data_IF_131782796220
#
_entry.id   IF_131782796220
#
_cell.length_a   1.000
_cell.length_b   1.000
_cell.length_c   1.000
_cell.angle_alpha   90.00
_cell.angle_beta   90.00
_cell.angle_gamma   90.00
#
_symmetry.space_group_name_H-M   'P 1'
#
loop_
_entity.id
_entity.type
_entity.pdbx_description
1 polymer ?
#
# COMPACT_ATOMS: atom_id res chain seq x y z
N UNK A 1 -24.36 -12.34 2.24
CA UNK A 1 -24.02 -11.29 1.40
C UNK A 1 -22.76 -11.66 0.73
N UNK A 2 -22.71 -12.07 -0.77
CA UNK A 2 -21.32 -12.26 -1.46
C UNK A 2 -20.40 -11.41 -1.05
N UNK A 3 -19.52 -11.76 -0.47
CA UNK A 3 -17.92 -10.94 0.21
C UNK A 3 -17.10 -10.43 -1.10
N UNK A 4 -17.18 -11.06 -2.09
CA UNK A 4 -16.71 -10.33 -3.27
C UNK A 4 -16.64 -9.28 -4.06
N UNK A 5 -17.64 -8.66 -3.70
CA UNK A 5 -17.48 -7.30 -4.57
C UNK A 5 -16.70 -6.65 -3.78
N UNK A 6 -16.39 -6.35 -2.33
CA UNK A 6 -16.09 -5.69 -1.27
C UNK A 6 -14.18 -5.99 -1.43
N UNK A 7 -14.06 -7.54 -1.37
CA UNK A 7 -12.42 -7.76 -1.49
C UNK A 7 -12.04 -7.04 -2.63
N UNK A 8 -12.47 -7.58 -4.15
CA UNK A 8 -12.26 -6.50 -5.30
C UNK A 8 -12.08 -5.70 -5.41
N UNK A 9 -12.81 -4.65 -4.62
CA UNK A 9 -12.92 -3.15 -4.31
C UNK A 9 -11.38 -2.97 -3.53
N UNK A 10 -11.05 -3.91 -2.52
CA UNK A 10 -10.02 -3.49 -1.40
C UNK A 10 -8.94 -4.13 -2.44
N UNK A 11 -8.94 -4.94 -3.40
CA UNK A 11 -7.56 -5.53 -4.39
C UNK A 11 -7.48 -4.25 -5.11
N UNK A 12 -8.00 -3.98 -5.71
CA UNK A 12 -8.26 -2.41 -6.88
C UNK A 12 -8.14 -1.30 -6.13
N UNK A 13 -8.47 -0.99 -4.77
CA UNK A 13 -7.63 -0.13 -3.79
C UNK A 13 -6.55 0.01 -3.29
N UNK A 14 -5.77 -0.78 -2.98
CA UNK A 14 -4.56 -1.37 -2.93
C UNK A 14 -3.46 -0.79 -4.09
N UNK A 15 -4.38 -1.38 -5.15
CA UNK A 15 -3.31 -1.32 -6.44
C UNK A 15 -3.21 -0.12 -7.12
N UNK A 16 -4.49 0.82 -6.84
CA UNK A 16 -4.07 2.40 -7.39
C UNK A 16 -3.34 3.26 -6.25
N UNK A 17 -3.36 2.41 -4.89
CA UNK A 17 -2.59 3.48 -4.06
C UNK A 17 -0.88 2.89 -4.45
N UNK A 18 -1.10 1.88 -4.62
CA UNK A 18 1.04 1.33 -5.14
C UNK A 18 1.50 2.33 -6.32
N UNK A 19 0.64 3.04 -6.85
CA UNK A 19 0.75 3.77 -8.19
C UNK A 19 1.92 4.96 -8.13
N UNK A 20 0.94 5.85 -6.79
CA UNK A 20 1.90 6.97 -5.91
C UNK A 20 3.37 6.49 -5.60
N UNK A 21 3.20 5.16 -4.93
CA UNK A 21 4.56 4.73 -4.18
C UNK A 21 5.44 4.58 -5.38
N UNK A 22 5.43 3.53 -6.59
CA UNK A 22 6.26 3.72 -7.44
C UNK A 22 6.96 5.26 -8.31
N UNK A 23 5.89 5.82 -8.65
CA UNK A 23 5.80 7.29 -9.30
C UNK A 23 7.06 7.58 -7.97
N UNK A 24 6.70 7.39 -6.64
CA UNK A 24 7.79 8.19 -5.66
C UNK A 24 9.35 7.88 -5.62
N UNK A 25 9.11 6.42 -5.81
CA UNK A 25 10.87 5.71 -5.62
C UNK A 25 11.18 6.21 -7.15
N UNK A 26 10.47 5.73 -8.59
CA UNK A 26 11.18 6.47 -9.62
C UNK A 26 11.71 8.53 -9.89
N UNK A 27 10.68 8.78 -8.88
CA UNK A 27 11.14 10.30 -8.67
C UNK A 27 12.62 10.56 -7.78
N UNK A 28 12.62 9.85 -6.69
CA UNK A 28 13.65 9.74 -6.00
C UNK A 28 14.59 9.60 -6.98
N UNK A 29 15.06 8.48 -7.13
CA UNK A 29 16.34 7.80 -8.13
C UNK A 29 16.69 8.88 -9.19
N UNK A 30 15.59 9.14 -9.85
CA UNK A 30 15.71 10.01 -11.18
C UNK A 30 15.97 11.45 -10.81
N UNK A 31 16.01 11.83 -9.53
CA UNK A 31 16.15 13.43 -8.88
C UNK A 31 18.11 13.20 -8.81
N UNK A 32 18.41 12.31 -8.71
CA UNK A 32 20.16 12.19 -8.36
C UNK A 32 20.60 12.61 -7.24
N UNK A 33 19.59 12.12 -6.16
CA UNK A 33 19.84 12.34 -4.42
C UNK A 33 19.27 10.32 -4.39
N UNK A 34 20.96 9.60 -4.71
CA UNK A 34 20.69 7.97 -4.45
C UNK A 34 20.31 8.13 -2.79
N UNK A 35 20.73 8.96 -1.87
CA UNK A 35 20.76 8.45 -0.47
C UNK A 35 19.29 8.35 0.15
N UNK A 36 18.61 9.60 -0.37
CA UNK A 36 17.33 9.86 0.32
C UNK A 36 16.01 8.90 -0.55
N UNK A 37 16.27 8.75 -1.90
CA UNK A 37 16.01 7.48 -2.77
C UNK A 37 16.11 6.08 -2.73
N UNK A 38 16.70 5.69 -2.03
CA UNK A 38 17.10 4.33 -1.36
C UNK A 38 16.87 4.36 0.06
N UNK A 39 16.93 5.23 0.75
CA UNK A 39 15.71 5.45 2.32
C UNK A 39 14.02 5.55 1.86
N UNK A 40 13.86 6.33 0.88
CA UNK A 40 12.63 6.30 0.52
C UNK A 40 11.82 4.86 -0.24
N UNK A 41 12.91 4.29 -1.12
CA UNK A 41 12.54 2.80 -1.49
C UNK A 41 12.44 1.69 -0.02
N UNK A 42 13.15 1.84 0.60
CA UNK A 42 13.11 0.89 1.92
C UNK A 42 12.06 1.49 2.80
N UNK A 43 11.83 2.49 2.86
CA UNK A 43 10.26 2.84 3.73
C UNK A 43 8.84 2.15 3.00
N UNK A 44 9.01 2.49 1.22
CA UNK A 44 7.49 2.21 0.33
C UNK A 44 7.78 0.81 0.76
N UNK A 45 9.00 -0.44 0.65
CA UNK A 45 9.34 -1.67 0.34
C UNK A 45 8.79 -2.26 2.00
N UNK A 46 8.80 -1.68 2.79
CA UNK A 46 8.49 -2.32 4.11
C UNK A 46 6.86 -2.45 4.43
N UNK A 47 6.31 -1.33 3.95
CA UNK A 47 5.24 -1.20 4.40
C UNK A 47 4.40 -1.71 2.96
N UNK A 48 5.16 -2.40 2.00
CA UNK A 48 4.18 -3.19 0.87
C UNK A 48 4.72 -4.87 1.07
N UNK A 49 5.34 -5.24 2.20
CA UNK A 49 5.08 -6.32 2.91
C UNK A 49 3.99 -6.84 3.56
N UNK A 50 3.17 -5.79 4.85
CA UNK A 50 1.89 -5.62 5.35
C UNK A 50 0.62 -5.47 4.51
N UNK A 51 0.90 -4.85 3.37
CA UNK A 51 -0.24 -4.76 2.13
C UNK A 51 -0.10 -5.86 1.76
N UNK A 52 0.72 -6.49 1.00
CA UNK A 52 0.61 -7.58 0.06
C UNK A 52 -0.23 -8.90 1.03
N UNK A 53 0.19 -8.76 1.91
CA UNK A 53 -0.36 -9.72 2.71
C UNK A 53 -1.64 -9.67 3.35
N UNK A 54 -2.15 -8.36 3.63
CA UNK A 54 -3.36 -8.16 4.05
C UNK A 54 -4.55 -8.40 2.65
N UNK A 55 -3.79 -7.76 1.48
CA UNK A 55 -4.75 -8.54 -0.31
C UNK A 55 -4.69 -9.64 -0.06
N UNK A 56 -3.18 -10.37 0.13
CA UNK A 56 -3.43 -12.04 0.18
C UNK A 56 -4.75 -12.81 0.95
N UNK A 57 -4.38 -12.28 2.32
CA UNK A 57 -5.45 -12.51 3.46
C UNK A 57 -7.01 -12.22 2.94
N UNK A 58 -7.17 -10.94 2.41
CA UNK A 58 -8.52 -10.98 1.96
C UNK A 58 -8.79 -11.87 0.81
N UNK A 59 -8.16 -11.77 -0.09
CA UNK A 59 -8.31 -12.84 -1.66
C UNK A 59 -9.07 -14.29 -0.52
N UNK A 60 -7.87 -14.76 0.02
CA UNK A 60 -8.16 -16.12 0.66
C UNK A 60 -9.71 -16.14 1.40
N UNK A 61 -9.87 -15.12 2.35
CA UNK A 61 -11.48 -14.83 3.23
C UNK A 61 -12.56 -15.08 1.99
N UNK A 62 -12.51 -14.09 0.82
CA UNK A 62 -13.20 -14.22 -0.38
C UNK A 62 -13.74 -15.29 -0.91
N UNK A 63 -12.92 -16.80 -0.06
CA UNK A 63 -13.24 -17.92 -1.23
C UNK A 63 -11.97 -17.90 -2.48
N UNK A 64 -11.26 -16.90 -2.61
CA UNK A 64 -10.85 -16.49 -4.45
C UNK A 64 -9.61 -17.83 -4.34
N UNK A 65 -9.88 -18.70 -4.50
CA UNK A 65 -8.70 -19.77 -5.17
C UNK A 65 -8.01 -20.88 -4.22
N UNK A 66 -6.91 -21.13 -4.15
CA UNK A 66 -5.81 -21.85 -3.58
C UNK A 66 -5.14 -20.56 -2.42
N UNK A 67 -4.72 -20.94 -1.90
CA UNK A 67 -3.73 -20.50 -0.87
C UNK A 67 -2.63 -19.80 -1.33
N UNK A 68 -2.18 -20.46 -2.80
CA UNK A 68 -0.91 -19.66 -3.83
C UNK A 68 -1.37 -18.77 -4.50
N UNK A 69 -2.86 -19.29 -5.05
CA UNK A 69 -3.42 -17.50 -5.88
C UNK A 69 -3.73 -16.65 -4.94
N UNK A 70 -4.06 -16.93 -3.56
CA UNK A 70 -4.10 -15.82 -2.71
C UNK A 70 -3.11 -14.85 -2.45
N UNK A 71 -1.64 -16.22 -2.04
CA UNK A 71 -0.15 -15.15 -2.55
C UNK A 71 0.07 -14.71 -3.02
N UNK A 72 -0.26 -14.88 -4.42
CA UNK A 72 0.56 -14.25 -5.55
C UNK A 72 -1.05 -13.02 -5.99
N UNK A 73 -1.96 -13.00 -5.73
CA UNK A 73 -2.70 -11.74 -5.65
C UNK A 73 -1.75 -10.69 -5.07
N UNK A 74 -1.72 -11.23 -3.79
CA UNK A 74 -0.98 -9.80 -2.95
C UNK A 74 0.49 -9.41 -3.87
N UNK A 75 1.24 -10.29 -4.41
CA UNK A 75 2.22 -10.10 -5.51
C UNK A 75 2.03 -9.04 -6.59
N UNK A 76 0.89 -9.58 -7.04
CA UNK A 76 0.17 -8.76 -8.20
C UNK A 76 -0.29 -7.29 -8.16
N UNK A 77 -0.61 -7.24 -6.49
CA UNK A 77 -1.17 -5.77 -6.29
C UNK A 77 -0.14 -4.91 -6.76
N UNK A 78 1.36 -5.23 -6.48
CA UNK A 78 2.55 -4.73 -5.89
C UNK A 78 3.08 -4.45 -7.28
N UNK A 79 2.86 -5.00 -8.34
CA UNK A 79 3.40 -5.08 -9.99
C UNK A 79 3.40 -4.33 -10.44
N UNK A 80 2.24 -2.82 -10.17
CA UNK A 80 2.33 -1.82 -10.44
C UNK A 80 3.03 -1.32 -10.53
N UNK A 81 4.15 -0.89 -9.41
CA UNK A 81 4.89 0.02 -8.86
C UNK A 81 6.41 -0.12 -9.92
N UNK A 82 6.40 -1.09 -10.58
CA UNK A 82 8.01 -1.60 -11.56
C UNK A 82 7.45 -0.66 -12.69
N UNK A 83 6.58 -0.80 -13.37
CA UNK A 83 6.39 0.27 -14.53
C UNK A 83 6.30 1.76 -14.18
N UNK A 84 5.55 1.79 -12.93
CA UNK A 84 5.29 3.46 -12.73
C UNK A 84 7.36 3.82 -12.13
N UNK A 85 7.90 3.26 -11.17
CA UNK A 85 9.14 3.51 -10.99
C UNK A 85 10.10 3.76 -11.99
N UNK A 86 10.03 3.24 -13.61
CA UNK A 86 10.56 3.12 -14.59
C UNK A 86 10.37 5.02 -14.82
N UNK A 87 8.86 4.64 -15.08
CA UNK A 87 8.15 6.21 -15.69
C UNK A 87 8.74 7.27 -14.98
N UNK A 88 8.42 7.25 -13.81
CA UNK A 88 8.82 8.52 -12.84
C UNK A 88 10.39 8.76 -12.85
N UNK A 89 11.11 7.40 -12.51
CA UNK A 89 12.54 8.17 -12.96
C UNK A 89 12.81 8.57 -14.62
N UNK A 90 12.24 8.31 -15.29
CA UNK A 90 12.05 8.57 -16.74
C UNK A 90 11.17 10.41 -16.72
N UNK A 91 10.08 10.87 -16.21
CA UNK A 91 9.31 11.77 -16.16
C UNK A 91 9.44 12.54 -15.31
N UNK A 92 10.66 13.14 -14.60
CA UNK A 92 11.10 13.39 -13.10
C UNK A 92 9.99 14.64 -13.25
N UNK A 93 10.74 15.74 -14.34
CA UNK A 93 10.23 16.95 -14.27
C UNK A 93 8.56 17.09 -14.59
N UNK A 94 7.93 16.07 -14.80
CA UNK A 94 6.31 16.24 -15.06
C UNK A 94 5.64 15.48 -13.89
N UNK A 95 6.50 14.49 -13.03
CA UNK A 95 5.91 13.81 -11.93
C UNK A 95 6.54 14.50 -10.60
N UNK A 96 7.58 15.13 -10.54
CA UNK A 96 7.58 15.67 -9.51
C UNK A 96 6.55 16.44 -8.39
N UNK A 97 6.31 17.44 -9.64
CA UNK A 97 5.12 18.43 -9.05
C UNK A 97 3.89 17.57 -8.96
N UNK A 98 3.56 16.71 -9.41
CA UNK A 98 2.14 16.10 -9.29
C UNK A 98 2.55 14.79 -7.88
N UNK A 99 3.44 14.70 -7.68
CA UNK A 99 3.58 13.42 -6.27
C UNK A 99 3.00 13.92 -5.28
N UNK A 100 2.93 14.91 -4.59
CA UNK A 100 2.30 15.42 -2.94
C UNK A 100 1.00 15.51 -3.27
N UNK A 101 0.45 15.91 -4.59
CA UNK A 101 -0.88 15.50 -4.84
C UNK A 101 -1.37 14.23 -5.06
N UNK A 102 -0.69 13.06 -5.55
CA UNK A 102 -0.87 11.86 -5.90
C UNK A 102 -0.95 11.11 -4.59
N UNK A 103 0.52 11.54 -3.56
CA UNK A 103 0.23 10.80 -2.54
C UNK A 103 -0.43 11.25 -1.40
N UNK A 104 -1.23 12.52 -1.50
CA UNK A 104 -2.25 13.06 -0.92
C UNK A 104 -3.46 11.93 -0.91
N UNK A 105 -3.59 12.32 -2.63
CA UNK A 105 -5.34 11.33 -2.89
C UNK A 105 -5.31 10.00 -2.39
N UNK A 106 -4.10 9.20 -2.57
CA UNK A 106 -3.77 7.71 -2.28
C UNK A 106 -3.83 7.36 -0.86
N UNK A 107 -3.21 8.14 0.61
CA UNK A 107 -3.41 8.78 1.37
C UNK A 107 -4.69 8.74 2.21
N UNK A 108 -5.69 9.50 1.75
CA UNK A 108 -7.20 9.60 2.01
C UNK A 108 -7.66 8.80 1.61
N UNK A 109 -7.77 7.76 0.77
CA UNK A 109 -8.30 7.00 -0.36
C UNK A 109 -7.80 5.49 0.80
N UNK A 110 -7.14 5.45 1.35
CA UNK A 110 -6.29 4.34 2.25
C UNK A 110 -7.33 4.72 3.59
N UNK A 111 -7.08 6.11 4.03
CA UNK A 111 -7.60 6.00 5.06
C UNK A 111 -9.23 5.45 4.98
N UNK A 112 -9.82 6.48 3.87
CA UNK A 112 -11.41 6.06 3.94
C UNK A 112 -11.61 4.39 3.83
N UNK A 113 -10.89 3.57 2.68
CA UNK A 113 -10.89 2.10 3.02
C UNK A 113 -10.85 1.53 4.84
N UNK A 114 -9.70 2.09 5.40
CA UNK A 114 -9.59 1.59 6.86
C UNK A 114 -10.56 1.72 7.91
N UNK A 115 -11.39 2.83 7.27
CA UNK A 115 -12.07 3.61 8.23
C UNK A 115 -13.55 2.82 8.12
N UNK A 116 -14.27 2.80 6.54
CA UNK A 116 -15.06 2.48 6.33
C UNK A 116 -15.51 0.47 5.71
N UNK A 117 -14.46 -0.09 5.95
CA UNK A 117 -14.42 -1.29 5.51
C UNK A 117 -13.26 -2.16 6.56
N UNK A 118 -11.93 -1.98 6.95
CA UNK A 118 -11.28 -2.69 8.17
C UNK A 118 -11.92 -2.18 9.30
N UNK A 119 -11.99 -1.36 9.52
CA UNK A 119 -11.81 -0.88 11.44
C UNK A 119 -13.69 -1.93 11.46
N UNK A 120 -14.71 -1.38 10.78
CA UNK A 120 -16.13 -1.90 10.89
C UNK A 120 -16.17 -3.91 10.97
N UNK A 121 -15.48 -4.17 10.03
CA UNK A 121 -15.15 -5.74 9.43
C UNK A 121 -14.26 -5.85 11.03
N UNK A 122 -13.13 -5.74 11.79
CA UNK A 122 -12.73 -6.21 12.81
C UNK A 122 -13.66 -6.07 13.71
N UNK A 123 -14.70 -5.14 14.06
CA UNK A 123 -15.66 -4.82 15.08
C UNK A 123 -16.66 -5.96 15.03
N UNK A 124 -17.29 -6.08 14.08
CA UNK A 124 -18.41 -7.11 14.13
C UNK A 124 -17.66 -8.51 13.98
N UNK A 125 -16.99 -9.07 13.70
CA UNK A 125 -15.78 -10.02 13.93
C UNK A 125 -15.54 -10.61 15.32
N UNK A 126 -15.74 -9.27 16.29
CA UNK A 126 -15.19 -9.40 17.72
C UNK A 126 -13.37 -9.34 17.51
N UNK A 127 -12.78 -8.76 16.98
CA UNK A 127 -11.50 -8.87 16.96
C UNK A 127 -10.87 -7.55 17.21
N UNK A 128 -11.80 -6.28 17.49
CA UNK A 128 -11.55 -5.20 17.81
C UNK A 128 -10.45 -4.53 18.65
N UNK A 129 -10.31 -5.32 19.81
CA UNK A 129 -9.09 -5.02 20.69
C UNK A 129 -7.62 -5.39 19.93
N UNK A 130 -7.09 -6.93 19.23
CA UNK A 130 -6.40 -7.15 18.46
C UNK A 130 -6.60 -6.46 17.40
N UNK A 131 -7.12 -5.99 16.36
CA UNK A 131 -7.19 -4.80 15.63
C UNK A 131 -6.34 -3.25 15.62
N UNK A 132 -7.40 -2.76 16.93
CA UNK A 132 -6.72 -1.82 17.32
C UNK A 132 -5.34 -1.56 17.86
N UNK A 133 -4.87 -2.69 18.30
CA UNK A 133 -3.72 -2.81 18.86
C UNK A 133 -2.51 -3.01 17.66
N UNK A 134 -2.68 -3.77 16.74
CA UNK A 134 -2.26 -3.88 15.73
C UNK A 134 -2.11 -2.42 15.18
N UNK A 135 -3.08 -1.73 14.49
CA UNK A 135 -2.87 -0.40 13.78
C UNK A 135 -2.29 0.84 14.93
N UNK A 136 -2.14 0.68 16.69
CA UNK A 136 -1.09 1.34 16.94
C UNK A 136 0.06 0.89 16.64
N UNK A 137 0.08 -0.41 16.53
CA UNK A 137 1.92 -1.19 16.46
C UNK A 137 2.32 -0.34 15.41
N UNK A 138 1.13 -0.83 14.17
CA UNK A 138 1.56 -0.26 12.56
C UNK A 138 2.25 1.09 12.26
N UNK A 139 1.21 1.93 12.88
CA UNK A 139 1.53 3.52 13.33
C UNK A 139 2.55 4.28 13.87
N UNK A 140 2.69 3.47 14.58
CA UNK A 140 3.94 3.80 15.50
C UNK A 140 5.37 3.12 14.41
N UNK A 141 5.28 2.07 13.95
CA UNK A 141 6.28 1.25 13.35
C UNK A 141 6.52 2.21 12.00
N UNK A 142 5.38 2.45 11.61
CA UNK A 142 5.66 3.36 10.39
C UNK A 142 6.23 4.83 10.58
N UNK A 143 6.07 5.52 11.81
CA UNK A 143 6.55 6.95 12.29
C UNK A 143 7.90 6.88 12.86
N UNK A 144 8.49 5.91 13.25
CA UNK A 144 9.81 5.65 13.53
C UNK A 144 10.36 5.13 12.44
N UNK A 145 10.32 4.19 11.42
CA UNK A 145 10.58 4.32 10.42
C UNK A 145 11.20 5.71 9.48
N UNK A 146 9.91 6.55 9.19
CA UNK A 146 9.79 7.51 8.58
C UNK A 146 11.41 8.42 8.82
N UNK A 147 11.03 8.59 10.60
CA UNK A 147 11.63 9.14 10.96
C UNK A 147 13.38 8.81 11.14
N UNK A 148 13.64 7.44 11.39
CA UNK A 148 15.02 7.50 11.02
C UNK A 148 15.60 6.74 9.95
N UNK A 149 14.95 6.91 8.82
CA UNK A 149 15.43 6.66 7.42
C UNK A 149 15.42 8.19 6.44
N UNK A 150 14.65 8.99 7.31
CA UNK A 150 14.69 10.59 6.64
C UNK A 150 14.01 11.47 6.56
#
# INVERSE_FOLDING_TARGET
RSAMPSVLLFIVAITIHNMPEGLAVGVGFGSGNLGDALALMFAIGLQNIPEGLAVAVAARNAGMGSLWYAAFTGIRAGVVEVPLALLGAWAVHLAAPLLPYAMGFAAGAMLFVILDEIVPETHVNGHERAATMGTMVGVILMLVLDIALG
#
